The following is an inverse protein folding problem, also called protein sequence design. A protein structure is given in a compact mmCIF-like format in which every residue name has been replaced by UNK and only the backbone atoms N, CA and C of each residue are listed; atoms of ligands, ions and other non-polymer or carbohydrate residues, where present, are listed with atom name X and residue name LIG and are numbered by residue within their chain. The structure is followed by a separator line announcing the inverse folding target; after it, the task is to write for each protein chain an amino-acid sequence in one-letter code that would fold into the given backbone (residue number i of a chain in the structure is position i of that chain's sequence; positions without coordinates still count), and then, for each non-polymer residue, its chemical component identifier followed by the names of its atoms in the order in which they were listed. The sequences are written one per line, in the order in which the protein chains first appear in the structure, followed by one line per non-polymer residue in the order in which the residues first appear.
data_IF_608935158274
#
_entry.id   IF_608935158274
#
_cell.length_a   1.000
_cell.length_b   1.000
_cell.length_c   1.000
_cell.angle_alpha   90.00
_cell.angle_beta   90.00
_cell.angle_gamma   90.00
#
_symmetry.space_group_name_H-M   'P 1'
#
loop_
_entity.id
_entity.type
_entity.pdbx_description
1 polymer ?
#
# COMPACT_ATOMS: atom_id res chain seq x y z
N UNK A 1 -24.28 13.30 -49.19
CA UNK A 1 -23.85 12.98 -47.76
C UNK A 1 -23.30 11.97 -47.99
N UNK A 2 -21.75 12.48 -47.02
CA UNK A 2 -20.03 12.23 -47.42
C UNK A 2 -20.00 11.02 -46.06
N UNK A 3 -20.15 9.66 -46.18
CA UNK A 3 -20.22 8.31 -45.18
C UNK A 3 -18.64 9.12 -44.53
N UNK A 4 -17.80 9.13 -45.04
CA UNK A 4 -16.04 9.68 -44.62
C UNK A 4 -16.18 9.95 -43.20
N UNK A 5 -17.51 11.96 -43.28
CA UNK A 5 -17.27 12.14 -41.83
C UNK A 5 -17.76 12.23 -40.42
N UNK A 6 -19.04 11.06 -40.90
CA UNK A 6 -19.62 10.66 -39.72
C UNK A 6 -19.12 9.41 -38.68
N UNK A 7 -18.04 8.93 -39.00
CA UNK A 7 -17.45 7.64 -38.91
C UNK A 7 -16.35 8.60 -37.52
N UNK A 8 -15.56 9.58 -38.16
CA UNK A 8 -14.02 10.01 -37.25
C UNK A 8 -15.05 11.09 -35.78
N UNK A 9 -16.48 11.48 -35.64
CA UNK A 9 -16.78 11.97 -34.52
C UNK A 9 -17.20 10.92 -33.58
N UNK A 10 -17.48 9.58 -33.75
CA UNK A 10 -17.67 8.32 -32.99
C UNK A 10 -16.51 7.79 -32.15
N UNK A 11 -15.37 7.62 -32.86
CA UNK A 11 -13.88 7.25 -32.62
C UNK A 11 -13.65 7.86 -31.13
N UNK A 12 -13.72 9.25 -31.67
CA UNK A 12 -13.27 9.97 -30.86
C UNK A 12 -14.27 10.31 -29.12
N UNK A 13 -15.24 10.07 -29.32
CA UNK A 13 -16.32 9.53 -28.02
C UNK A 13 -16.03 8.36 -27.15
N UNK A 14 -15.81 7.34 -27.74
CA UNK A 14 -15.15 6.26 -26.99
C UNK A 14 -13.97 6.16 -26.38
N UNK A 15 -13.16 7.01 -26.06
CA UNK A 15 -11.76 6.98 -25.58
C UNK A 15 -11.90 8.07 -23.96
N UNK A 16 -13.27 7.94 -23.47
CA UNK A 16 -13.39 8.45 -22.13
C UNK A 16 -14.17 7.59 -21.56
N UNK A 17 -14.19 6.03 -21.78
CA UNK A 17 -15.08 5.35 -20.94
C UNK A 17 -14.23 4.17 -20.51
N UNK A 18 -13.03 4.30 -19.82
CA UNK A 18 -12.26 3.29 -19.41
C UNK A 18 -12.32 3.67 -17.88
N UNK A 19 -13.15 3.72 -17.03
CA UNK A 19 -13.09 2.81 -15.52
C UNK A 19 -12.41 4.11 -14.46
N UNK A 20 -13.72 5.09 -13.85
CA UNK A 20 -13.29 5.62 -13.34
C UNK A 20 -12.64 5.39 -11.57
N UNK A 21 -13.69 3.99 -11.58
CA UNK A 21 -13.45 3.44 -10.33
C UNK A 21 -11.96 3.18 -10.04
N UNK A 22 -11.52 2.90 -10.98
CA UNK A 22 -9.19 2.64 -10.07
C UNK A 22 -8.89 3.62 -9.98
N UNK A 23 -9.37 5.02 -10.60
CA UNK A 23 -8.63 6.52 -10.51
C UNK A 23 -8.16 6.71 -9.13
N UNK A 24 -9.57 6.64 -8.56
CA UNK A 24 -9.66 7.10 -6.82
C UNK A 24 -8.51 5.98 -5.99
N UNK A 25 -7.82 4.92 -6.62
CA UNK A 25 -6.73 4.13 -5.85
C UNK A 25 -5.90 4.54 -6.11
N UNK A 26 -5.04 5.32 -7.07
CA UNK A 26 -4.09 5.82 -7.70
C UNK A 26 -3.63 6.66 -6.69
N UNK A 27 -2.40 6.72 -6.32
CA UNK A 27 -2.08 7.79 -5.82
C UNK A 27 -1.30 7.63 -4.54
N UNK A 28 -0.97 8.77 -3.47
CA UNK A 28 -0.55 8.57 -2.29
C UNK A 28 -1.25 8.70 -0.72
N UNK A 29 -0.99 7.07 0.16
CA UNK A 29 -1.97 6.93 1.06
C UNK A 29 -0.51 7.23 2.05
N UNK A 30 -1.46 7.96 3.22
CA UNK A 30 -1.16 7.70 4.81
C UNK A 30 -1.80 7.63 5.65
N UNK A 31 -1.16 7.44 6.90
CA UNK A 31 -1.82 7.06 8.32
C UNK A 31 -1.22 6.40 9.45
N UNK A 32 -1.32 5.82 10.26
CA UNK A 32 -1.08 5.32 11.43
C UNK A 32 -1.30 4.06 11.67
N UNK A 33 -0.67 3.11 12.84
CA UNK A 33 -0.94 2.49 13.35
C UNK A 33 -0.72 1.69 14.54
N UNK A 34 -0.88 0.77 15.28
CA UNK A 34 -0.69 0.33 16.45
C UNK A 34 -0.17 -1.36 16.42
N UNK A 35 0.53 -1.59 17.37
CA UNK A 35 1.56 -2.85 17.58
C UNK A 35 2.77 -2.53 17.76
N UNK A 36 3.35 -3.33 18.17
CA UNK A 36 5.25 -3.36 18.37
C UNK A 36 5.80 -4.96 18.26
N UNK A 37 6.76 -4.88 18.16
CA UNK A 37 7.48 -6.41 18.14
C UNK A 37 8.82 -6.07 18.80
N UNK A 38 9.85 -6.77 18.80
CA UNK A 38 11.15 -7.05 19.59
C UNK A 38 11.96 -7.82 18.70
N UNK A 39 12.54 -7.41 17.55
CA UNK A 39 13.88 -7.52 16.57
C UNK A 39 14.50 -8.37 16.99
N UNK A 40 15.19 -8.11 18.25
CA UNK A 40 16.07 -8.28 19.36
C UNK A 40 16.41 -8.33 20.45
N UNK A 41 16.79 -8.61 21.45
CA UNK A 41 16.53 -8.07 22.89
C UNK A 41 17.07 -7.03 23.03
N UNK A 42 16.03 -6.04 23.95
CA UNK A 42 16.32 -4.53 24.35
C UNK A 42 16.33 -3.71 23.41
N UNK A 43 15.60 -4.31 22.29
CA UNK A 43 14.70 -3.17 21.35
C UNK A 43 13.64 -3.39 20.48
N UNK A 44 12.79 -2.61 21.16
CA UNK A 44 11.16 -2.38 20.85
C UNK A 44 10.70 -1.79 19.51
N UNK A 45 9.96 -1.91 18.35
CA UNK A 45 9.96 -1.02 17.42
C UNK A 45 8.64 -0.83 17.25
N UNK A 46 8.26 -0.07 16.58
CA UNK A 46 6.52 0.23 16.63
C UNK A 46 5.86 0.47 14.83
N UNK A 47 6.25 -0.68 14.32
CA UNK A 47 6.19 -0.74 12.77
C UNK A 47 4.54 0.19 12.43
N UNK A 48 4.36 0.27 11.58
CA UNK A 48 3.32 1.68 10.54
C UNK A 48 3.03 2.82 11.62
N UNK A 49 3.62 3.17 12.89
CA UNK A 49 3.25 4.09 13.96
C UNK A 49 2.65 4.89 13.14
N UNK A 50 3.70 5.60 11.93
CA UNK A 50 3.14 6.50 11.03
C UNK A 50 3.44 5.90 9.75
N UNK A 51 3.45 6.46 8.59
CA UNK A 51 3.74 5.22 7.06
C UNK A 51 2.59 6.26 6.31
N UNK A 52 3.75 6.30 4.68
CA UNK A 52 3.33 6.81 3.50
C UNK A 52 3.64 5.95 2.69
N UNK A 53 2.96 5.22 1.44
CA UNK A 53 2.53 4.70 0.43
C UNK A 53 2.16 5.48 -1.13
N UNK A 54 2.56 4.44 -1.66
CA UNK A 54 1.96 5.19 -3.13
C UNK A 54 1.18 3.81 -4.08
N UNK A 55 0.14 4.14 -4.21
CA UNK A 55 -0.70 2.92 -5.35
C UNK A 55 -0.19 3.85 -6.54
N UNK A 56 0.65 2.23 -7.82
CA UNK A 56 1.13 2.80 -8.83
C UNK A 56 0.76 1.37 -9.64
N UNK A 57 0.73 1.57 -11.11
CA UNK A 57 0.99 0.50 -11.89
C UNK A 57 1.88 0.75 -12.92
N UNK A 58 2.91 -0.26 -12.95
CA UNK A 58 4.08 -0.31 -14.15
C UNK A 58 3.55 -1.28 -15.45
N UNK A 59 3.87 -0.71 -17.13
CA UNK A 59 3.47 -1.48 -18.11
C UNK A 59 3.83 -2.67 -17.94
N UNK A 60 5.05 -3.13 -17.29
CA UNK A 60 5.36 -4.43 -16.93
C UNK A 60 5.02 -5.35 -15.97
N UNK A 61 3.65 -4.83 -15.22
CA UNK A 61 3.29 -5.69 -14.13
C UNK A 61 1.56 -5.58 -14.36
N UNK A 62 1.00 -7.27 -14.58
CA UNK A 62 -0.33 -7.44 -14.48
C UNK A 62 -1.22 -7.43 -13.30
N UNK A 63 -0.20 -7.12 -11.91
CA UNK A 63 -1.34 -6.39 -10.54
C UNK A 63 -0.43 -4.83 -10.31
N UNK A 64 -0.96 -3.96 -10.15
CA UNK A 64 -0.93 -2.85 -9.25
C UNK A 64 -0.16 -2.95 -7.88
N UNK A 65 0.86 -2.45 -7.58
CA UNK A 65 1.89 -1.77 -6.68
C UNK A 65 1.38 -1.05 -5.36
N UNK A 66 1.39 -1.45 -3.93
CA UNK A 66 1.61 -0.80 -2.90
C UNK A 66 2.96 -0.84 -2.17
N UNK A 67 3.30 0.39 -2.41
CA UNK A 67 4.46 0.74 -1.70
C UNK A 67 4.95 1.88 -0.61
N UNK A 68 5.88 1.66 0.44
CA UNK A 68 5.89 3.01 0.78
C UNK A 68 7.33 2.84 2.08
N UNK A 69 7.09 3.32 3.53
CA UNK A 69 7.28 3.83 4.25
C UNK A 69 7.10 3.94 5.70
N UNK A 70 7.37 2.98 6.45
CA UNK A 70 6.85 3.44 7.87
C UNK A 70 8.31 4.04 8.83
N UNK A 71 7.35 4.68 9.96
CA UNK A 71 9.09 5.17 11.00
C UNK A 71 7.80 5.17 11.99
N UNK A 72 8.74 5.41 13.49
CA UNK A 72 7.95 5.44 14.81
C UNK A 72 9.11 6.69 15.40
N UNK A 73 8.21 6.56 16.69
CA UNK A 73 8.76 8.10 17.59
C UNK A 73 10.15 7.91 17.63
N UNK A 74 10.83 6.80 17.92
CA UNK A 74 12.11 5.81 18.48
C UNK A 74 12.91 6.07 17.28
N UNK A 75 12.57 6.67 16.12
CA UNK A 75 13.26 7.18 15.04
C UNK A 75 13.81 5.61 14.29
N UNK A 76 12.83 4.64 14.49
CA UNK A 76 12.92 3.17 13.38
C UNK A 76 12.43 3.22 12.37
N UNK A 77 13.07 2.57 11.17
CA UNK A 77 11.88 2.90 10.20
C UNK A 77 12.28 1.95 9.43
N UNK A 78 11.38 1.44 8.10
CA UNK A 78 11.81 0.90 6.96
C UNK A 78 10.61 1.08 5.99
N UNK A 79 10.73 -0.26 5.03
CA UNK A 79 9.79 0.02 3.70
C UNK A 79 8.71 -1.08 3.77
N UNK A 80 7.71 -1.01 2.99
CA UNK A 80 6.93 -1.64 2.52
C UNK A 80 6.28 -2.08 1.50
N UNK A 81 6.24 -3.27 0.62
CA UNK A 81 5.60 -3.62 -0.64
C UNK A 81 4.81 -4.78 -0.79
N UNK A 82 3.80 -4.45 -1.76
CA UNK A 82 3.25 -5.71 -1.80
C UNK A 82 2.08 -5.20 -2.96
N UNK A 83 1.69 -6.63 -3.50
CA UNK A 83 0.50 -6.62 -4.93
C UNK A 83 -0.87 -6.10 -4.17
N UNK A 84 -1.70 -5.43 -5.31
CA UNK A 84 -3.29 -5.32 -5.17
C UNK A 84 -3.39 -6.15 -5.79
N UNK A 85 -4.55 -6.84 -5.73
CA UNK A 85 -5.28 -7.44 -6.68
C UNK A 85 -7.12 -6.85 -5.70
N UNK A 86 -8.15 -6.97 -7.36
CA UNK A 86 -9.29 -6.48 -6.89
C UNK A 86 -10.11 -7.40 -6.76
N UNK A 87 -10.51 -8.06 -5.14
CA UNK A 87 -11.81 -8.65 -4.92
C UNK A 87 -12.81 -8.20 -5.71
N UNK A 88 -14.23 -9.59 -5.51
CA UNK A 88 -15.21 -8.72 -6.47
C UNK A 88 -16.49 -7.80 -6.17
N UNK A 89 -15.67 -7.26 -5.13
CA UNK A 89 -16.44 -5.81 -4.42
C UNK A 89 -15.63 -4.74 -5.11
N UNK A 90 -16.74 -3.90 -5.39
CA UNK A 90 -16.33 -2.95 -7.28
C UNK A 90 -15.62 -1.98 -6.43
N UNK A 91 -15.60 -1.40 -4.74
CA UNK A 91 -15.21 -0.41 -4.45
C UNK A 91 -13.88 -1.19 -3.64
N UNK A 92 -13.72 -1.98 -3.20
CA UNK A 92 -12.45 -2.49 -2.82
C UNK A 92 -11.21 -2.81 -3.61
N UNK A 93 -10.41 -2.52 -2.82
CA UNK A 93 -8.38 -2.92 -3.20
C UNK A 93 -7.82 -3.69 -2.47
N UNK A 94 -7.47 -4.65 -2.90
CA UNK A 94 -6.02 -5.64 -1.80
C UNK A 94 -5.15 -5.66 -1.77
N UNK A 95 -3.94 -4.90 -1.05
CA UNK A 95 -2.57 -5.10 -0.83
C UNK A 95 -1.93 -6.19 0.10
N UNK A 96 -1.52 -7.08 -0.31
CA UNK A 96 -1.11 -7.94 0.33
C UNK A 96 0.73 -7.79 0.32
N UNK A 97 1.86 -7.97 1.16
CA UNK A 97 3.05 -7.93 0.68
C UNK A 97 3.97 -7.73 1.77
N UNK A 98 5.12 -7.58 2.04
CA UNK A 98 6.06 -7.82 2.70
C UNK A 98 6.75 -6.34 3.60
N UNK A 99 6.53 -6.03 4.77
CA UNK A 99 7.64 -4.93 5.74
C UNK A 99 8.63 -5.46 5.99
N UNK A 100 9.82 -4.72 6.11
CA UNK A 100 10.89 -4.26 6.51
C UNK A 100 11.38 -3.39 7.38
N UNK A 101 12.70 -3.63 8.20
CA UNK A 101 13.06 -2.83 8.98
C UNK A 101 14.39 -2.68 8.90
N UNK A 102 15.11 -1.11 8.65
CA UNK A 102 16.65 -1.17 8.76
C UNK A 102 16.71 -0.45 10.47
N UNK A 103 17.74 -1.79 10.39
CA UNK A 103 18.51 -1.89 11.88
C UNK A 103 19.72 -1.42 11.88
N UNK A 104 19.32 -0.24 13.06
CA UNK A 104 20.22 0.90 13.18
C UNK A 104 22.05 0.02 13.59
N UNK A 105 21.83 -0.87 14.40
CA UNK A 105 22.77 -1.77 14.76
C UNK A 105 23.03 -2.96 13.59
N UNK A 106 22.37 -2.85 12.94
CA UNK A 106 22.72 -3.87 11.49
C UNK A 106 24.15 -3.50 11.22
N UNK A 107 25.26 -4.45 11.05
CA UNK A 107 26.39 -4.64 10.40
C UNK A 107 26.40 -4.48 8.73
N UNK A 108 25.00 -4.32 8.45
CA UNK A 108 24.53 -4.69 7.13
C UNK A 108 23.66 -3.36 6.52
N UNK A 109 23.66 -2.74 5.65
CA UNK A 109 23.02 -1.66 5.58
C UNK A 109 21.80 -2.17 4.37
N UNK A 110 21.25 -3.40 4.28
CA UNK A 110 20.53 -4.13 3.98
C UNK A 110 19.26 -4.17 5.06
N UNK A 111 17.66 -3.86 4.62
CA UNK A 111 16.78 -3.61 5.78
C UNK A 111 16.30 -5.28 6.12
N UNK A 112 15.78 -5.58 7.27
CA UNK A 112 15.48 -7.18 7.30
C UNK A 112 13.96 -6.96 7.06
N UNK A 113 13.75 -8.24 7.00
CA UNK A 113 12.29 -8.89 6.53
C UNK A 113 11.43 -8.69 7.82
N UNK A 114 10.74 -7.48 8.65
CA UNK A 114 9.79 -7.70 9.37
C UNK A 114 8.44 -8.49 9.77
N UNK A 115 7.88 -8.90 8.64
CA UNK A 115 6.75 -9.87 8.61
C UNK A 115 5.90 -9.56 6.88
N UNK A 116 4.54 -10.07 7.42
CA UNK A 116 3.93 -9.77 5.90
C UNK A 116 2.91 -8.72 6.81
N UNK A 117 2.46 -8.12 5.95
CA UNK A 117 1.01 -6.95 5.69
C UNK A 117 -0.25 -7.44 4.78
N UNK A 118 -1.53 -7.09 5.09
CA UNK A 118 -2.53 -6.71 4.12
C UNK A 118 -3.37 -5.68 4.63
N UNK A 119 -3.62 -5.07 3.83
CA UNK A 119 -4.47 -3.66 3.81
C UNK A 119 -5.46 -3.54 2.53
N UNK A 120 -6.60 -3.12 2.96
CA UNK A 120 -8.20 -2.87 2.13
C UNK A 120 -7.74 -1.85 1.94
N UNK A 121 -8.22 -1.00 1.14
CA UNK A 121 -8.02 0.22 0.19
C UNK A 121 -9.75 0.31 -0.08
N UNK A 122 -10.43 1.09 0.44
CA UNK A 122 -11.86 1.43 0.44
C UNK A 122 -11.80 2.88 -0.55
N UNK A 123 -11.24 2.71 -1.44
CA UNK A 123 -11.02 4.12 -2.61
C UNK A 123 -12.20 4.79 -2.82
N UNK A 124 -13.55 4.75 -2.62
CA UNK A 124 -14.84 5.24 -2.92
C UNK A 124 -14.52 6.27 -1.67
N UNK A 125 -14.23 6.01 -0.20
CA UNK A 125 -14.00 6.37 0.99
C UNK A 125 -12.70 7.12 1.61
N UNK A 126 -12.21 7.33 0.26
CA UNK A 126 -10.55 7.53 0.91
C UNK A 126 -9.85 7.27 1.88
N UNK A 127 -10.40 5.76 2.14
CA UNK A 127 -10.10 5.13 3.35
C UNK A 127 -9.49 4.21 3.44
N UNK A 128 -8.24 3.43 3.59
CA UNK A 128 -7.55 2.21 3.99
C UNK A 128 -7.28 1.50 5.47
N UNK A 129 -7.66 0.42 5.49
CA UNK A 129 -7.24 -0.27 7.12
C UNK A 129 -6.61 -1.59 6.49
N UNK A 130 -5.81 -1.92 7.61
CA UNK A 130 -5.27 -3.31 7.28
C UNK A 130 -4.94 -3.81 8.54
N UNK A 131 -4.10 -5.25 8.51
CA UNK A 131 -3.11 -5.59 9.87
C UNK A 131 -1.61 -5.96 9.10
N UNK A 132 -0.54 -6.02 10.02
CA UNK A 132 1.02 -6.31 9.94
C UNK A 132 0.62 -7.28 10.91
N UNK A 133 1.44 -8.57 10.48
CA UNK A 133 2.01 -9.72 11.79
C UNK A 133 3.86 -9.44 11.51
N UNK A 134 4.36 -9.82 12.62
CA UNK A 134 5.57 -10.12 12.47
C UNK A 134 6.09 -11.20 12.62
N UNK A 135 7.41 -11.69 11.87
CA UNK A 135 8.36 -12.77 12.32
C UNK A 135 9.22 -12.62 13.36
N UNK A 136 9.28 -11.77 14.29
CA UNK A 136 9.90 -11.75 15.67
C UNK A 136 8.87 -11.96 16.69
N UNK A 137 9.45 -11.82 18.18
CA UNK A 137 9.16 -12.31 19.15
C UNK A 137 7.94 -10.82 19.26
N UNK A 138 6.79 -11.26 19.62
CA UNK A 138 5.99 -9.52 19.88
C UNK A 138 5.01 -10.02 21.28
N UNK A 139 4.61 -9.46 21.72
CA UNK A 139 3.03 -8.77 22.81
C UNK A 139 1.81 -9.18 22.33
N UNK A 140 2.26 -8.09 20.83
CA UNK A 140 0.89 -8.89 20.14
C UNK A 140 1.33 -9.53 18.35
N UNK A 141 0.90 -10.64 18.43
CA UNK A 141 1.63 -11.46 17.13
C UNK A 141 0.75 -10.65 15.49
N UNK A 142 0.02 -9.58 16.01
CA UNK A 142 -0.25 -8.62 14.74
C UNK A 142 -0.70 -7.35 15.05
N UNK A 143 -0.31 -6.50 14.47
CA UNK A 143 -1.00 -5.28 14.84
C UNK A 143 -1.62 -4.42 13.45
N UNK A 144 -2.29 -3.08 13.64
CA UNK A 144 -2.86 -2.60 12.99
C UNK A 144 -2.41 -1.52 11.81
N UNK A 145 -2.45 -1.16 11.17
CA UNK A 145 -2.74 0.26 9.96
C UNK A 145 -3.79 0.78 9.36
N UNK A 146 -4.68 1.94 9.50
CA UNK A 146 -5.42 2.69 8.53
C UNK A 146 -4.70 4.06 8.20
N UNK A 147 -5.68 4.66 7.03
CA UNK A 147 -5.04 5.83 5.81
C UNK A 147 -5.84 6.17 5.74
N UNK A 148 -5.74 7.63 4.72
CA UNK A 148 -6.43 7.98 4.04
C UNK A 148 -5.84 8.57 2.77
N UNK A 149 -6.21 8.42 1.48
CA UNK A 149 -5.75 8.86 0.83
C UNK A 149 -5.50 10.63 0.90
N UNK A 150 -4.27 10.90 0.08
CA UNK A 150 -3.40 12.41 0.31
C UNK A 150 -3.80 13.29 -0.87
N UNK A 151 -4.37 12.66 -1.85
CA UNK A 151 -4.64 13.68 -3.32
C UNK A 151 -5.98 14.79 -2.89
#
# INVERSE_FOLDING_TARGET
MNLKKTLLVVAALCLIASTPLAADLWGTWAGSGKGNCYPHPGVVIYPWQNWKGEVYKTEDQDAPIFEGEWYDELGNYGTFKGNIYFPPIEEEAIAEGEWTWYDPDGTSAEPVVGGKFKMTFMFIEDYCKGSWKTIWPSTSAVGTMEGKDQD
#
